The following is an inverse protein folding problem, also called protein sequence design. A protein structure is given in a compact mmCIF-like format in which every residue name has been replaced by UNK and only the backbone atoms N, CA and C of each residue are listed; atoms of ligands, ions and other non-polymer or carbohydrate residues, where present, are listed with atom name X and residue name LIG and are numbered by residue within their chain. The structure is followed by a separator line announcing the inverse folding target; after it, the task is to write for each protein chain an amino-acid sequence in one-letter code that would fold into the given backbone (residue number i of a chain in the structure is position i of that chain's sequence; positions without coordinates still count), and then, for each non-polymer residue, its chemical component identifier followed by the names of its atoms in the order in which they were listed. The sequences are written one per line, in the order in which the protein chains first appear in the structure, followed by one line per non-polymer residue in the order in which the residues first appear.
data_IF_906877959149
#
_entry.id   IF_906877959149
#
_cell.length_a   1.000
_cell.length_b   1.000
_cell.length_c   1.000
_cell.angle_alpha   90.00
_cell.angle_beta   90.00
_cell.angle_gamma   90.00
#
_symmetry.space_group_name_H-M   'P 1'
#
loop_
_entity.id
_entity.type
_entity.pdbx_description
1 polymer ?
#
# COMPACT_ATOMS: atom_id res chain seq x y z
N UNK A 1 39.76 15.94 -14.70
CA UNK A 1 38.82 15.89 -14.31
C UNK A 1 37.91 14.82 -13.79
N UNK A 2 37.83 14.28 -12.40
CA UNK A 2 37.34 12.53 -12.38
C UNK A 2 35.95 13.52 -11.65
N UNK A 3 34.99 13.07 -12.65
CA UNK A 3 33.62 12.93 -12.84
C UNK A 3 33.09 12.41 -11.71
N UNK A 4 32.54 12.20 -10.45
CA UNK A 4 32.42 11.37 -9.31
C UNK A 4 30.68 10.93 -9.28
N UNK A 5 30.39 10.13 -8.80
CA UNK A 5 28.92 9.51 -9.13
C UNK A 5 28.06 10.58 -8.98
N UNK A 6 28.32 11.83 -7.76
CA UNK A 6 27.54 12.73 -7.49
C UNK A 6 27.12 13.34 -8.16
N UNK A 7 28.03 14.07 -9.13
CA UNK A 7 28.01 14.61 -9.89
C UNK A 7 27.32 13.96 -11.30
N UNK A 8 26.93 12.81 -11.67
CA UNK A 8 25.77 12.41 -12.12
C UNK A 8 24.83 12.42 -12.12
N UNK A 9 24.49 11.74 -10.63
CA UNK A 9 23.44 11.78 -10.01
C UNK A 9 22.65 13.31 -9.90
N UNK A 10 23.80 13.96 -9.54
CA UNK A 10 23.19 15.60 -9.54
C UNK A 10 22.78 16.35 -11.16
N UNK A 11 23.49 16.22 -12.23
CA UNK A 11 23.07 16.02 -13.41
C UNK A 11 21.78 15.70 -13.75
N UNK A 12 21.93 14.68 -13.41
CA UNK A 12 20.56 13.54 -14.07
C UNK A 12 19.39 14.04 -13.16
N UNK A 13 19.50 14.54 -11.81
CA UNK A 13 18.38 15.08 -11.36
C UNK A 13 18.42 16.24 -11.85
N UNK A 14 19.01 17.51 -12.25
CA UNK A 14 18.34 18.58 -13.28
C UNK A 14 16.76 18.04 -14.11
N UNK A 15 15.82 19.10 -14.50
CA UNK A 15 15.06 19.02 -15.46
C UNK A 15 15.30 19.10 -16.69
N UNK A 16 16.43 19.33 -16.96
CA UNK A 16 16.94 19.63 -18.03
C UNK A 16 18.28 18.92 -18.98
N UNK A 17 17.66 17.33 -18.89
CA UNK A 17 18.57 15.98 -19.72
C UNK A 17 17.53 16.64 -21.28
N UNK A 18 18.62 16.42 -22.63
CA UNK A 18 18.02 15.83 -23.50
C UNK A 18 17.36 14.72 -23.95
N UNK A 19 15.94 14.12 -24.23
CA UNK A 19 15.23 13.35 -23.86
C UNK A 19 16.00 12.04 -24.58
N UNK A 20 16.99 12.31 -25.75
CA UNK A 20 17.77 11.56 -26.91
C UNK A 20 18.97 10.67 -25.39
N UNK A 21 19.41 12.02 -24.60
CA UNK A 21 20.34 11.52 -23.99
C UNK A 21 20.28 10.65 -22.77
N UNK A 22 18.79 10.96 -22.40
CA UNK A 22 18.28 10.00 -21.34
C UNK A 22 18.21 8.82 -21.98
N UNK A 23 17.68 8.56 -22.97
CA UNK A 23 17.26 7.15 -23.61
C UNK A 23 18.49 5.98 -23.79
N UNK A 24 19.75 6.90 -24.45
CA UNK A 24 21.02 6.44 -24.25
C UNK A 24 21.41 6.23 -22.98
N UNK A 25 21.19 6.99 -21.76
CA UNK A 25 21.63 6.37 -20.65
C UNK A 25 21.32 5.38 -19.92
N UNK A 26 19.37 5.60 -20.04
CA UNK A 26 18.99 4.48 -19.57
C UNK A 26 19.51 3.28 -20.24
N UNK A 27 19.83 2.88 -21.63
CA UNK A 27 20.03 1.77 -22.87
C UNK A 27 21.55 1.49 -22.26
N UNK A 28 22.21 2.18 -21.59
CA UNK A 28 23.26 1.64 -21.23
C UNK A 28 23.20 1.44 -19.60
N UNK A 29 22.30 1.52 -18.77
CA UNK A 29 22.45 1.34 -17.39
C UNK A 29 21.43 0.26 -17.61
N UNK A 30 20.48 0.14 -18.82
CA UNK A 30 19.67 -1.59 -18.15
C UNK A 30 20.78 -2.71 -19.28
N UNK A 31 21.77 -2.38 -19.74
CA UNK A 31 22.69 -3.15 -20.58
C UNK A 31 23.35 -3.64 -18.99
N UNK A 32 24.50 -3.00 -18.14
CA UNK A 32 24.78 -3.03 -17.00
C UNK A 32 24.10 -3.60 -16.09
N UNK A 33 23.04 -3.30 -15.75
CA UNK A 33 22.01 -4.20 -14.38
C UNK A 33 21.56 -5.22 -15.60
N UNK A 34 21.78 -5.25 -16.39
CA UNK A 34 21.50 -6.89 -17.18
C UNK A 34 22.33 -7.81 -16.79
N UNK A 35 23.89 -7.22 -17.36
CA UNK A 35 25.31 -8.15 -16.97
C UNK A 35 25.18 -8.49 -15.89
N UNK A 36 24.94 -7.40 -14.44
CA UNK A 36 24.82 -7.64 -13.16
C UNK A 36 24.01 -8.49 -12.26
N UNK A 37 22.46 -8.79 -12.98
CA UNK A 37 21.82 -9.57 -12.56
C UNK A 37 22.14 -10.69 -13.30
N UNK A 38 22.53 -11.03 -14.63
CA UNK A 38 23.15 -12.18 -14.96
C UNK A 38 24.54 -12.95 -14.30
N UNK A 39 25.04 -12.49 -13.38
CA UNK A 39 26.45 -12.96 -12.97
C UNK A 39 25.59 -13.62 -11.61
N UNK A 40 25.09 -12.42 -11.22
CA UNK A 40 24.43 -13.34 -9.69
C UNK A 40 23.02 -14.31 -9.81
N UNK A 41 22.86 -14.60 -10.80
CA UNK A 41 22.14 -15.58 -11.35
C UNK A 41 22.77 -16.71 -12.01
N UNK A 42 23.98 -16.69 -12.44
CA UNK A 42 25.01 -17.44 -12.57
C UNK A 42 25.27 -18.81 -11.05
N UNK A 43 25.67 -17.85 -9.94
CA UNK A 43 25.53 -18.61 -8.48
C UNK A 43 23.99 -18.74 -8.12
N UNK A 44 23.38 -19.48 -8.50
CA UNK A 44 22.42 -19.86 -7.42
C UNK A 44 21.88 -19.72 -6.01
N UNK A 45 23.05 -20.15 -5.63
CA UNK A 45 23.04 -20.17 -4.26
C UNK A 45 22.97 -18.35 -3.53
N UNK A 46 23.76 -18.01 -4.42
CA UNK A 46 24.56 -16.54 -4.09
C UNK A 46 22.81 -15.51 -3.97
N UNK A 47 22.16 -15.95 -5.21
CA UNK A 47 20.93 -15.32 -5.74
C UNK A 47 20.35 -15.79 -4.71
N UNK A 48 19.50 -16.82 -4.30
CA UNK A 48 19.06 -17.37 -2.99
C UNK A 48 19.38 -16.47 -1.92
N UNK A 49 20.39 -16.62 -1.05
CA UNK A 49 20.68 -16.40 0.09
C UNK A 49 21.56 -15.20 0.48
N UNK A 50 22.20 -14.69 -0.89
CA UNK A 50 22.85 -12.95 -0.50
C UNK A 50 22.49 -12.66 -1.65
N UNK A 51 21.84 -12.59 -2.67
CA UNK A 51 21.74 -11.47 -3.82
C UNK A 51 22.19 -10.24 -3.85
N UNK A 52 22.93 -10.23 -5.00
CA UNK A 52 23.85 -9.15 -5.11
C UNK A 52 22.96 -7.68 -5.30
N UNK A 53 21.65 -7.85 -4.91
CA UNK A 53 20.84 -6.32 -5.22
C UNK A 53 20.20 -6.85 -3.95
N UNK A 54 20.70 -5.93 -2.66
CA UNK A 54 19.19 -5.79 -1.67
C UNK A 54 17.91 -6.20 -1.81
N UNK A 55 17.19 -6.81 -1.00
CA UNK A 55 15.63 -7.10 -1.32
C UNK A 55 15.24 -7.43 -2.72
N UNK A 56 16.39 -7.40 -3.39
CA UNK A 56 16.03 -7.66 -5.04
C UNK A 56 15.77 -6.47 -5.24
N UNK A 57 15.70 -4.99 -5.67
CA UNK A 57 15.72 -3.48 -5.70
C UNK A 57 15.88 -3.52 -7.08
N UNK A 58 16.63 -4.21 -7.81
CA UNK A 58 16.87 -4.39 -9.62
C UNK A 58 15.31 -5.24 -10.48
N UNK A 59 14.88 -5.80 -9.32
CA UNK A 59 14.09 -6.33 -9.63
C UNK A 59 12.73 -5.53 -10.04
N UNK A 60 12.51 -4.95 -8.85
CA UNK A 60 11.67 -3.97 -8.74
C UNK A 60 11.46 -3.01 -9.57
N UNK A 61 12.33 -2.10 -9.81
CA UNK A 61 12.95 -1.36 -10.94
C UNK A 61 12.32 -1.70 -12.42
N UNK A 62 13.18 -3.10 -12.65
CA UNK A 62 12.62 -3.40 -13.99
C UNK A 62 10.62 -3.66 -14.23
N UNK A 63 10.03 -4.74 -13.18
CA UNK A 63 8.86 -4.34 -13.28
C UNK A 63 7.99 -3.05 -12.99
N UNK A 64 8.61 -2.10 -12.23
CA UNK A 64 7.96 -0.78 -12.68
C UNK A 64 8.06 -0.42 -13.76
N UNK A 65 9.44 -0.27 -14.89
CA UNK A 65 9.29 0.10 -15.59
C UNK A 65 8.90 -0.42 -16.87
N UNK A 66 8.06 -1.56 -16.74
CA UNK A 66 7.13 -2.00 -17.66
C UNK A 66 7.78 -3.55 -18.40
N UNK A 67 9.27 -4.06 -17.80
CA UNK A 67 9.70 -5.06 -17.98
C UNK A 67 8.89 -6.11 -18.56
N UNK A 68 9.29 -7.30 -19.22
CA UNK A 68 8.01 -8.38 -19.71
C UNK A 68 8.82 -9.46 -19.05
N UNK A 69 8.21 -10.63 -18.57
CA UNK A 69 8.74 -11.67 -18.16
C UNK A 69 9.82 -12.07 -18.89
N UNK A 70 9.86 -12.23 -20.19
CA UNK A 70 11.47 -12.79 -20.86
C UNK A 70 12.69 -11.69 -20.79
N UNK A 71 12.19 -10.51 -20.31
CA UNK A 71 12.91 -9.67 -20.11
C UNK A 71 14.07 -9.70 -18.64
N UNK A 72 13.29 -10.21 -17.61
CA UNK A 72 13.52 -10.20 -16.31
C UNK A 72 14.74 -11.45 -16.08
N UNK A 73 15.43 -11.60 -14.81
CA UNK A 73 16.11 -12.66 -14.63
C UNK A 73 15.16 -13.57 -14.10
N UNK A 74 15.18 -14.83 -14.67
CA UNK A 74 14.61 -16.12 -14.68
C UNK A 74 14.48 -16.39 -13.35
N UNK A 75 15.46 -16.70 -12.84
CA UNK A 75 16.03 -17.18 -11.38
C UNK A 75 15.40 -16.46 -10.48
N UNK A 76 15.56 -15.52 -10.26
CA UNK A 76 15.70 -14.01 -9.20
C UNK A 76 14.91 -13.72 -9.00
N UNK A 77 13.39 -13.65 -10.26
CA UNK A 77 12.27 -13.19 -10.25
C UNK A 77 11.47 -14.58 -9.51
N UNK A 78 11.76 -16.09 -9.87
CA UNK A 78 10.92 -16.97 -9.30
C UNK A 78 11.21 -17.36 -7.83
N UNK A 79 12.71 -16.90 -7.16
CA UNK A 79 12.58 -16.76 -5.92
C UNK A 79 11.72 -15.83 -5.02
N UNK A 80 11.76 -14.67 -5.94
CA UNK A 80 10.67 -13.40 -5.37
C UNK A 80 9.02 -14.11 -5.23
N UNK A 81 8.87 -15.03 -5.86
CA UNK A 81 7.40 -15.41 -6.31
C UNK A 81 7.61 -16.17 -5.19
N UNK A 82 8.60 -17.14 -5.09
CA UNK A 82 8.37 -18.49 -3.73
C UNK A 82 8.63 -18.07 -2.33
N UNK A 83 9.47 -16.71 -2.67
CA UNK A 83 9.56 -15.97 -1.13
C UNK A 83 7.98 -15.43 -0.49
N UNK A 84 7.25 -14.94 -1.77
CA UNK A 84 6.28 -14.40 -1.62
C UNK A 84 5.08 -15.78 -0.77
N UNK A 85 5.14 -16.98 -1.76
CA UNK A 85 4.49 -18.11 -1.52
C UNK A 85 4.58 -18.43 0.11
N UNK A 86 5.96 -18.55 0.16
CA UNK A 86 6.57 -18.60 1.98
C UNK A 86 5.93 -18.02 2.67
N UNK A 87 5.58 -16.77 2.51
CA UNK A 87 5.63 -15.80 3.38
C UNK A 87 3.47 -15.80 3.71
N UNK A 88 2.92 -16.28 2.54
CA UNK A 88 1.25 -15.90 2.36
C UNK A 88 0.98 -17.40 3.03
N UNK A 89 1.87 -18.48 3.53
CA UNK A 89 2.17 -19.67 4.08
C UNK A 89 2.20 -19.21 5.26
N UNK A 90 2.58 -18.95 5.53
CA UNK A 90 3.37 -18.71 7.26
C UNK A 90 4.30 -19.68 7.41
N UNK A 91 5.12 -19.61 6.06
CA UNK A 91 6.66 -20.43 6.05
C UNK A 91 7.32 -19.73 6.24
N UNK A 92 8.42 -20.10 6.80
CA UNK A 92 10.01 -19.35 6.82
C UNK A 92 10.40 -18.66 5.60
N UNK A 93 10.39 -17.45 5.42
CA UNK A 93 11.30 -16.61 4.11
C UNK A 93 12.33 -16.19 4.68
N UNK A 94 12.92 -15.67 3.72
CA UNK A 94 14.49 -15.33 3.75
C UNK A 94 14.51 -14.04 4.05
N UNK A 95 13.20 -12.93 3.50
CA UNK A 95 13.14 -11.78 4.51
C UNK A 95 11.35 -11.63 4.50
N UNK A 96 11.42 -10.51 4.52
CA UNK A 96 9.15 -10.11 4.73
C UNK A 96 9.60 -9.39 2.99
N UNK A 97 8.16 -10.04 2.42
CA UNK A 97 8.28 -9.24 0.92
C UNK A 97 7.41 -7.93 1.64
N UNK A 98 8.40 -6.76 1.23
CA UNK A 98 7.34 -5.37 1.13
C UNK A 98 7.66 -4.32 0.20
N UNK A 99 6.38 -4.03 -0.39
CA UNK A 99 6.64 -3.31 -2.00
C UNK A 99 7.28 -3.81 -3.00
N UNK A 100 6.90 -5.71 -2.48
CA UNK A 100 7.72 -6.39 -3.64
C UNK A 100 6.75 -6.11 -5.08
N UNK A 101 6.87 -5.90 -6.13
CA UNK A 101 5.92 -6.23 -7.34
C UNK A 101 6.16 -7.45 -7.78
N UNK A 102 5.29 -8.07 -8.30
CA UNK A 102 4.81 -9.19 -9.39
C UNK A 102 3.90 -9.13 -10.36
N UNK A 103 3.99 -10.36 -11.22
CA UNK A 103 3.07 -10.06 -11.73
C UNK A 103 1.43 -10.52 -11.56
N UNK A 104 0.61 -10.33 -12.03
CA UNK A 104 -1.04 -10.06 -11.18
C UNK A 104 -1.51 -12.15 -11.30
N UNK A 105 -0.61 -12.31 -12.83
CA UNK A 105 -0.89 -13.94 -13.35
C UNK A 105 -0.17 -14.94 -12.02
N UNK A 106 0.88 -14.34 -11.35
CA UNK A 106 1.88 -14.95 -10.68
C UNK A 106 1.07 -15.09 -9.18
N UNK A 107 0.34 -13.94 -8.95
CA UNK A 107 0.13 -13.56 -7.81
C UNK A 107 -1.44 -14.24 -7.38
N UNK A 108 -2.00 -14.65 -9.02
CA UNK A 108 -3.23 -15.11 -8.62
C UNK A 108 -3.44 -15.99 -8.69
N UNK A 109 -2.19 -16.97 -9.19
CA UNK A 109 -1.84 -18.43 -8.88
C UNK A 109 -1.69 -18.77 -7.45
N UNK A 110 -0.87 -18.10 -6.69
CA UNK A 110 -0.05 -18.16 -5.25
C UNK A 110 -1.92 -18.12 -4.64
N UNK A 111 -2.84 -17.06 -4.50
CA UNK A 111 -3.56 -17.08 -3.93
C UNK A 111 -4.90 -17.72 -4.08
N UNK A 112 -5.28 -18.20 -5.32
CA UNK A 112 -6.33 -18.75 -6.41
C UNK A 112 -6.05 -19.95 -7.08
N UNK A 113 -5.16 -20.98 -6.84
CA UNK A 113 -4.42 -21.67 -7.72
C UNK A 113 -5.59 -22.61 -8.37
N UNK A 114 -5.14 -22.90 -9.77
CA UNK A 114 -6.02 -23.19 -10.49
C UNK A 114 -7.03 -22.34 -11.06
N UNK A 115 -7.44 -20.78 -10.54
CA UNK A 115 -8.23 -19.98 -11.26
C UNK A 115 -7.96 -18.64 -12.08
N UNK A 116 -6.39 -18.54 -12.63
CA UNK A 116 -6.02 -17.93 -12.99
C UNK A 116 -6.67 -17.39 -14.47
N UNK A 117 -6.86 -18.68 -15.48
CA UNK A 117 -7.65 -18.51 -16.43
C UNK A 117 -8.97 -17.89 -16.27
N UNK A 118 -10.23 -18.30 -15.30
CA UNK A 118 -11.37 -17.89 -14.95
C UNK A 118 -10.97 -15.99 -14.68
N UNK A 119 -9.76 -15.91 -13.86
CA UNK A 119 -9.76 -14.29 -12.99
C UNK A 119 -9.09 -13.54 -14.63
N UNK A 120 -8.59 -13.77 -15.70
CA UNK A 120 -7.71 -13.54 -16.79
C UNK A 120 -9.51 -13.29 -17.63
N UNK A 121 -10.40 -13.88 -17.50
CA UNK A 121 -11.16 -13.82 -18.50
C UNK A 121 -12.64 -13.06 -18.25
N UNK A 122 -12.76 -12.71 -17.05
CA UNK A 122 -13.77 -12.13 -16.26
C UNK A 122 -14.08 -11.01 -15.66
N UNK A 123 -12.02 -10.90 -15.33
CA UNK A 123 -12.10 -9.19 -14.66
C UNK A 123 -12.56 -8.25 -14.99
N UNK A 124 -12.13 -7.49 -16.14
CA UNK A 124 -12.43 -6.32 -16.79
C UNK A 124 -14.36 -6.79 -17.62
N UNK A 125 -14.74 -8.34 -17.51
CA UNK A 125 -15.99 -8.06 -18.35
C UNK A 125 -17.21 -8.10 -17.22
N UNK A 126 -16.65 -8.76 -16.08
CA UNK A 126 -17.82 -9.40 -15.45
C UNK A 126 -17.52 -9.56 -13.60
N UNK A 127 -17.00 -8.71 -12.99
CA UNK A 127 -16.76 -8.58 -11.88
C UNK A 127 -17.28 -9.10 -10.59
N UNK A 128 -19.00 -9.32 -10.69
CA UNK A 128 -20.21 -10.00 -10.27
C UNK A 128 -19.95 -11.91 -10.09
N UNK A 129 -19.12 -12.43 -11.36
CA UNK A 129 -18.75 -13.70 -11.90
C UNK A 129 -17.23 -13.96 -11.17
N UNK A 130 -16.13 -12.76 -10.97
CA UNK A 130 -15.27 -12.96 -9.87
C UNK A 130 -15.56 -13.34 -8.47
N UNK A 131 -16.31 -12.60 -8.22
CA UNK A 131 -16.96 -12.70 -6.36
C UNK A 131 -17.18 -13.99 -6.36
N UNK A 132 -18.21 -14.83 -7.21
CA UNK A 132 -18.50 -16.20 -6.81
C UNK A 132 -17.09 -17.25 -7.47
N UNK A 133 -16.65 -17.04 -7.87
CA UNK A 133 -14.95 -17.57 -8.21
C UNK A 133 -14.19 -17.65 -6.98
N UNK A 134 -14.14 -16.19 -6.17
CA UNK A 134 -13.21 -16.08 -5.20
C UNK A 134 -14.47 -16.83 -3.71
N UNK A 135 -15.36 -16.92 -4.36
CA UNK A 135 -16.47 -17.53 -2.86
C UNK A 135 -16.17 -19.02 -2.70
N UNK A 136 -16.19 -19.29 -4.00
CA UNK A 136 -15.89 -21.11 -4.12
C UNK A 136 -14.57 -21.19 -3.81
N UNK A 137 -13.37 -20.32 -3.91
CA UNK A 137 -11.89 -20.53 -3.75
C UNK A 137 -11.74 -21.60 -2.09
N UNK A 138 -10.80 -22.03 -2.00
CA UNK A 138 -10.37 -22.82 -0.72
C UNK A 138 -9.62 -21.80 0.48
N UNK A 139 -9.85 -20.85 -0.06
CA UNK A 139 -9.11 -19.67 0.90
C UNK A 139 -10.56 -18.94 1.29
N UNK A 140 -10.42 -19.16 2.65
CA UNK A 140 -11.67 -17.83 2.91
C UNK A 140 -11.71 -16.45 2.86
N UNK A 141 -12.62 -15.99 1.83
CA UNK A 141 -12.63 -14.99 1.24
C UNK A 141 -14.15 -14.07 2.10
N UNK A 142 -13.88 -12.83 1.84
CA UNK A 142 -14.69 -11.98 2.32
C UNK A 142 -14.71 -10.73 1.47
N UNK A 143 -15.90 -10.65 0.69
CA UNK A 143 -16.37 -9.34 -0.15
C UNK A 143 -16.48 -8.50 0.50
N UNK A 144 -15.56 -7.19 0.70
CA UNK A 144 -16.03 -5.80 1.66
C UNK A 144 -15.83 -4.75 0.62
N UNK A 145 -16.91 -3.96 0.43
CA UNK A 145 -16.27 -2.44 -0.34
C UNK A 145 -15.97 -1.75 0.95
N UNK A 146 -14.71 -1.42 0.90
CA UNK A 146 -13.73 -0.60 2.07
C UNK A 146 -14.57 0.21 2.27
N UNK A 147 -15.52 1.22 1.09
CA UNK A 147 -15.84 2.53 1.67
C UNK A 147 -17.04 2.67 2.55
N UNK A 148 -18.01 1.57 2.16
CA UNK A 148 -19.30 1.98 2.79
C UNK A 148 -19.21 0.63 3.63
N UNK A 149 -18.41 -0.58 3.61
CA UNK A 149 -18.62 -1.93 4.40
C UNK A 149 -18.96 -1.83 5.95
N UNK A 150 -19.92 -2.96 6.12
CA UNK A 150 -20.41 -3.23 6.93
C UNK A 150 -19.00 -3.53 7.95
N UNK A 151 -19.26 -2.37 9.42
CA UNK A 151 -17.31 -2.65 10.19
C UNK A 151 -17.74 -3.53 11.15
N UNK A 152 -19.19 -4.40 11.15
CA UNK A 152 -19.05 -5.27 12.07
C UNK A 152 -18.59 -6.88 11.41
N UNK A 153 -18.18 -6.46 10.13
CA UNK A 153 -17.33 -7.50 9.60
C UNK A 153 -16.27 -7.59 9.91
N UNK A 154 -15.40 -6.12 10.04
CA UNK A 154 -14.15 -5.98 10.53
C UNK A 154 -13.79 -6.49 11.40
N UNK A 155 -14.67 -5.64 12.21
CA UNK A 155 -14.77 -6.20 13.84
C UNK A 155 -14.37 -7.78 14.34
N UNK A 156 -15.42 -8.49 13.51
CA UNK A 156 -15.51 -9.96 13.94
C UNK A 156 -14.17 -10.62 13.07
N UNK A 157 -13.59 -10.19 12.23
CA UNK A 157 -12.43 -10.56 11.96
C UNK A 157 -10.89 -10.01 12.48
N UNK A 158 -10.91 -8.65 13.48
CA UNK A 158 -9.66 -8.38 14.00
C UNK A 158 -9.77 -8.89 15.06
N UNK A 159 -10.89 -9.32 15.68
CA UNK A 159 -11.36 -9.82 16.96
C UNK A 159 -11.09 -10.95 17.51
N UNK A 160 -10.87 -11.75 16.21
CA UNK A 160 -10.68 -13.59 15.84
C UNK A 160 -11.89 -14.03 16.02
N UNK A 161 -13.17 -13.20 15.92
CA UNK A 161 -14.27 -14.26 16.26
C UNK A 161 -14.19 -15.53 15.70
N UNK A 162 -14.83 -16.26 16.76
CA UNK A 162 -14.72 -18.15 15.78
C UNK A 162 -15.78 -18.15 15.00
N UNK A 163 -16.43 -17.62 14.92
CA UNK A 163 -17.50 -17.10 13.43
C UNK A 163 -16.74 -17.66 11.96
N UNK A 164 -15.59 -16.97 12.22
CA UNK A 164 -14.54 -16.68 11.12
C UNK A 164 -13.00 -17.42 10.74
N UNK A 165 -13.38 -18.24 9.90
CA UNK A 165 -12.20 -19.34 9.82
C UNK A 165 -10.64 -18.69 9.93
N UNK A 166 -9.51 -18.79 10.39
CA UNK A 166 -7.97 -18.49 10.36
C UNK A 166 -7.81 -18.53 9.11
N UNK A 167 -6.56 -17.82 8.61
CA UNK A 167 -6.79 -17.29 7.18
C UNK A 167 -7.64 -16.65 6.38
N UNK A 168 -9.20 -16.16 7.00
CA UNK A 168 -10.06 -15.70 5.97
C UNK A 168 -9.32 -14.25 5.54
N UNK A 169 -9.36 -13.70 3.94
CA UNK A 169 -8.61 -11.94 3.86
C UNK A 169 -10.42 -11.40 3.36
N UNK A 170 -9.73 -10.44 3.55
CA UNK A 170 -10.55 -8.91 2.57
C UNK A 170 -10.48 -8.93 1.52
N UNK A 171 -11.41 -9.23 0.55
CA UNK A 171 -11.18 -7.97 -0.67
C UNK A 171 -12.10 -7.31 -1.02
N UNK A 172 -11.73 -6.19 -2.06
CA UNK A 172 -12.82 -5.88 -2.90
C UNK A 172 -11.97 -5.17 -4.53
N UNK A 173 -13.27 -5.26 -5.08
CA UNK A 173 -12.62 -5.16 -7.32
C UNK A 173 -13.01 -3.69 -7.07
N UNK A 174 -12.24 -2.61 -7.47
CA UNK A 174 -12.51 -0.80 -7.71
C UNK A 174 -12.21 -1.41 -9.25
N UNK A 175 -12.70 -1.19 -10.49
CA UNK A 175 -12.51 -0.76 -11.31
C UNK A 175 -11.48 -1.77 -12.24
N UNK A 176 -10.02 -1.50 -12.47
CA UNK A 176 -9.11 -2.10 -12.63
C UNK A 176 -8.31 -2.62 -11.81
N UNK A 177 -8.78 -2.49 -10.15
CA UNK A 177 -7.70 -2.81 -9.18
C UNK A 177 -8.44 -3.72 -8.12
N UNK A 178 -7.91 -4.53 -7.70
CA UNK A 178 -8.34 -5.77 -6.40
C UNK A 178 -7.53 -5.60 -5.33
N UNK A 179 -8.04 -4.94 -4.27
CA UNK A 179 -7.07 -4.81 -3.17
C UNK A 179 -7.42 -6.04 -2.49
N UNK A 180 -6.25 -6.69 -1.43
CA UNK A 180 -6.88 -8.07 -0.31
C UNK A 180 -5.89 -7.26 0.84
N UNK A 181 -7.09 -7.58 1.42
CA UNK A 181 -6.37 -7.20 3.11
C UNK A 181 -6.28 -8.20 3.92
N UNK A 182 -4.79 -9.13 3.94
CA UNK A 182 -4.79 -10.27 4.78
C UNK A 182 -3.66 -10.54 5.88
N UNK A 183 -4.65 -10.27 6.97
CA UNK A 183 -3.29 -10.24 8.18
C UNK A 183 -2.78 -9.19 9.04
N UNK A 184 -3.04 -8.13 8.14
CA UNK A 184 -2.62 -6.48 8.01
C UNK A 184 -1.62 -6.06 7.29
N UNK A 185 -1.25 -7.25 6.11
CA UNK A 185 -0.76 -6.97 4.90
C UNK A 185 -1.52 -6.49 3.86
N UNK A 186 -1.46 -5.30 3.12
CA UNK A 186 -2.40 -4.94 1.61
C UNK A 186 -1.52 -5.65 0.60
N UNK A 187 -2.50 -5.95 0.04
CA UNK A 187 -2.10 -6.45 -1.80
C UNK A 187 -3.01 -5.63 -2.91
N UNK A 188 -2.00 -5.22 -3.38
CA UNK A 188 -3.00 -4.41 -4.43
C UNK A 188 -2.47 -4.71 -5.86
N UNK A 189 -3.28 -5.44 -6.67
CA UNK A 189 -3.19 -5.68 -8.00
C UNK A 189 -3.80 -4.96 -9.05
N UNK A 190 -2.97 -4.47 -9.83
CA UNK A 190 -3.69 -3.12 -10.81
C UNK A 190 -3.20 -4.03 -12.05
N UNK A 191 -4.45 -4.39 -13.01
CA UNK A 191 -4.75 -5.14 -14.17
C UNK A 191 -4.83 -4.54 -15.38
N UNK A 192 -4.08 -2.65 -15.17
CA UNK A 192 -4.18 -1.98 -16.15
C UNK A 192 -2.41 -2.11 -16.01
N UNK A 193 -1.39 -2.24 -15.58
CA UNK A 193 0.26 -2.49 -15.52
C UNK A 193 0.44 -3.78 -15.36
N UNK A 194 -0.94 -4.92 -14.70
CA UNK A 194 -0.78 -6.11 -15.08
C UNK A 194 0.37 -6.68 -13.58
N UNK A 195 0.69 -5.49 -12.61
CA UNK A 195 1.18 -5.69 -11.98
C UNK A 195 0.53 -5.80 -10.19
N UNK A 196 0.96 -6.59 -9.36
CA UNK A 196 0.52 -6.70 -7.83
C UNK A 196 1.61 -6.37 -7.00
N UNK A 197 1.57 -5.12 -6.17
CA UNK A 197 2.42 -4.91 -4.99
C UNK A 197 2.00 -5.90 -3.78
N UNK A 198 2.84 -6.68 -3.59
CA UNK A 198 2.61 -7.06 -2.49
C UNK A 198 2.88 -6.71 -0.97
N UNK A 199 2.43 -6.39 0.04
CA UNK A 199 2.56 -6.34 1.49
C UNK A 199 3.00 -4.43 1.13
N UNK A 200 2.00 -3.88 0.46
CA UNK A 200 1.95 -2.66 0.26
C UNK A 200 2.39 -1.98 1.58
N UNK A 201 3.04 -0.98 1.81
CA UNK A 201 3.89 -0.48 2.96
C UNK A 201 4.69 1.39 3.12
N UNK A 202 5.93 1.07 2.54
CA UNK A 202 6.31 2.42 1.87
C UNK A 202 6.56 2.86 0.95
N UNK A 203 6.02 2.03 -0.05
CA UNK A 203 5.54 2.50 -1.73
C UNK A 203 5.02 4.09 -1.74
N UNK A 204 5.73 4.75 -2.79
CA UNK A 204 4.98 6.12 -3.08
C UNK A 204 3.80 5.64 -3.92
N UNK A 205 2.24 6.22 -3.42
CA UNK A 205 1.03 5.74 -4.20
C UNK A 205 0.59 6.74 -5.35
N UNK A 206 0.56 6.42 -6.18
CA UNK A 206 0.28 7.48 -7.13
C UNK A 206 -0.96 7.50 -8.23
N UNK A 207 -1.49 6.52 -7.42
CA UNK A 207 -2.98 6.27 -7.80
C UNK A 207 -4.01 7.15 -6.85
N UNK A 208 -4.94 8.17 -6.84
CA UNK A 208 -5.95 8.48 -5.86
C UNK A 208 -6.94 7.36 -5.35
N UNK A 209 -7.40 6.56 -5.76
CA UNK A 209 -8.03 5.38 -5.84
C UNK A 209 -7.81 4.25 -5.15
N UNK A 210 -6.16 4.32 -5.17
CA UNK A 210 -5.38 3.86 -4.22
C UNK A 210 -5.74 4.22 -2.91
N UNK A 211 -5.10 5.58 -2.87
CA UNK A 211 -5.50 6.14 -1.39
C UNK A 211 -6.63 5.95 -0.93
N UNK A 212 -7.53 6.45 -1.33
CA UNK A 212 -9.08 6.39 -0.76
C UNK A 212 -9.13 4.63 -0.69
N UNK A 213 -8.70 3.49 -1.32
CA UNK A 213 -9.24 2.17 -0.57
C UNK A 213 -8.64 1.83 0.57
N UNK A 214 -7.26 2.38 0.94
CA UNK A 214 -6.17 2.12 1.93
C UNK A 214 -6.38 2.78 2.87
N UNK A 215 -6.64 4.06 2.63
CA UNK A 215 -7.38 4.87 3.89
C UNK A 215 -8.50 4.64 4.67
N UNK A 216 -9.67 3.70 3.81
CA UNK A 216 -10.70 3.24 4.62
C UNK A 216 -10.46 1.62 4.85
N UNK A 217 -9.55 1.31 4.78
CA UNK A 217 -9.45 -0.42 4.66
C UNK A 217 -8.51 0.17 6.29
N UNK A 218 -7.41 0.75 6.86
CA UNK A 218 -6.78 1.30 8.07
C UNK A 218 -7.46 1.87 8.89
N UNK A 219 -9.14 2.92 8.40
CA UNK A 219 -9.83 3.50 9.16
C UNK A 219 -10.65 2.36 10.16
N UNK A 220 -10.96 1.35 8.99
CA UNK A 220 -11.54 0.47 9.74
C UNK A 220 -10.51 -0.65 10.56
N UNK A 221 -9.49 -0.82 10.33
CA UNK A 221 -8.60 -1.35 10.75
C UNK A 221 -8.32 -0.60 12.33
N UNK A 222 -8.64 0.87 12.52
CA UNK A 222 -8.66 1.51 13.65
C UNK A 222 -9.98 1.91 14.52
N UNK A 223 -11.27 1.41 13.75
CA UNK A 223 -12.42 1.46 13.79
C UNK A 223 -12.79 3.26 14.50
N UNK A 224 -12.07 3.53 12.58
CA UNK A 224 -12.05 5.29 12.97
C UNK A 224 -13.24 5.44 11.38
N UNK A 225 -14.00 6.33 11.70
CA UNK A 225 -15.10 7.00 10.60
C UNK A 225 -14.39 7.78 9.56
N UNK A 226 -13.69 6.54 8.70
CA UNK A 226 -13.47 7.40 7.15
C UNK A 226 -14.47 7.80 6.39
N UNK A 227 -14.60 9.60 5.61
CA UNK A 227 -15.12 9.44 4.73
C UNK A 227 -13.66 9.93 3.17
N UNK A 228 -13.93 9.65 1.68
CA UNK A 228 -13.12 10.58 1.17
C UNK A 228 -13.66 11.05 0.74
N UNK A 229 -13.26 12.38 -0.36
CA UNK A 229 -13.82 13.32 -1.27
C UNK A 229 -13.05 13.46 -2.53
N UNK A 230 -12.79 12.81 -3.59
CA UNK A 230 -12.25 12.33 -4.85
C UNK A 230 -12.52 13.59 -5.78
N UNK A 231 -11.77 14.94 -5.60
CA UNK A 231 -12.31 15.92 -6.44
C UNK A 231 -11.38 16.18 -7.88
N UNK A 232 -11.21 15.74 -9.12
CA UNK A 232 -10.80 15.16 -9.83
C UNK A 232 -9.82 14.23 -10.17
N UNK A 233 -8.69 14.19 -10.91
CA UNK A 233 -7.90 13.45 -11.33
C UNK A 233 -6.66 13.35 -10.37
N UNK A 234 -6.15 14.24 -9.53
CA UNK A 234 -5.11 14.66 -8.77
C UNK A 234 -5.42 15.12 -7.10
N UNK A 235 -6.95 15.41 -6.42
CA UNK A 235 -6.99 15.95 -5.40
C UNK A 235 -8.03 14.78 -4.70
N UNK A 236 -7.65 14.90 -3.54
CA UNK A 236 -8.46 13.49 -2.45
C UNK A 236 -8.39 14.28 -1.27
N UNK A 237 -9.82 14.44 -1.21
CA UNK A 237 -9.76 15.04 0.41
C UNK A 237 -10.13 13.93 1.66
N UNK A 238 -9.59 13.59 2.70
CA UNK A 238 -9.96 12.97 3.46
C UNK A 238 -10.10 13.04 5.05
N UNK A 239 -10.92 12.92 5.60
CA UNK A 239 -12.21 13.09 6.82
C UNK A 239 -11.95 12.11 7.48
N UNK A 240 -11.78 12.28 8.87
CA UNK A 240 -11.74 11.51 9.95
C UNK A 240 -12.73 12.28 10.83
N UNK A 241 -13.48 11.20 11.37
CA UNK A 241 -14.54 11.64 12.39
C UNK A 241 -13.83 10.91 13.46
N UNK A 242 -14.04 11.34 14.76
CA UNK A 242 -14.19 10.13 16.05
C UNK A 242 -14.58 11.28 17.02
N UNK A 243 -15.48 10.21 18.27
CA UNK A 243 -16.38 11.43 18.89
C UNK A 243 -15.61 12.08 20.09
N UNK A 244 -16.11 13.50 20.03
CA UNK A 244 -15.55 14.60 21.25
C UNK A 244 -14.88 13.79 22.27
N UNK A 245 -15.90 13.40 23.30
CA UNK A 245 -16.04 12.47 24.67
C UNK A 245 -14.48 11.32 24.29
N UNK A 246 -14.17 10.60 23.46
CA UNK A 246 -13.09 9.69 23.46
C UNK A 246 -11.83 10.61 23.74
N UNK A 247 -11.86 12.03 23.03
CA UNK A 247 -10.31 12.82 22.15
C UNK A 247 -9.84 13.12 24.40
N UNK A 248 -8.66 12.66 23.76
CA UNK A 248 -7.69 13.26 25.24
C UNK A 248 -7.11 14.59 25.18
N UNK A 249 -7.82 15.63 25.99
CA UNK A 249 -7.77 16.83 26.23
C UNK A 249 -6.09 17.58 26.08
N UNK A 250 -5.75 16.69 26.96
CA UNK A 250 -3.78 16.91 27.09
C UNK A 250 -3.27 16.74 25.37
N UNK A 251 -3.58 15.91 24.60
CA UNK A 251 -3.39 15.72 23.14
C UNK A 251 -3.87 16.70 22.12
N UNK A 252 -4.52 17.88 22.64
CA UNK A 252 -4.99 18.73 21.74
C UNK A 252 -4.08 20.64 22.30
N UNK A 253 -3.35 19.89 23.58
CA UNK A 253 -3.51 21.32 23.78
C UNK A 253 -1.69 21.87 23.07
N UNK A 254 -1.51 22.99 22.42
CA UNK A 254 -0.38 23.31 22.48
C UNK A 254 0.73 23.10 22.05
N UNK A 255 0.87 23.00 23.70
CA UNK A 255 2.63 22.35 24.19
C UNK A 255 2.57 21.15 24.21
N UNK A 256 1.46 20.27 23.68
CA UNK A 256 1.69 19.20 23.79
C UNK A 256 3.03 18.57 22.56
N UNK A 257 3.69 17.75 22.97
CA UNK A 257 4.56 17.26 21.97
C UNK A 257 4.13 16.58 21.24
N UNK A 258 3.19 15.85 21.56
CA UNK A 258 2.51 14.82 20.95
C UNK A 258 1.58 15.68 19.69
N UNK A 259 0.51 16.74 20.06
CA UNK A 259 0.40 17.68 18.80
C UNK A 259 0.88 18.26 18.24
N UNK A 260 2.26 18.76 18.49
CA UNK A 260 3.18 19.36 17.77
C UNK A 260 4.17 18.15 16.82
N UNK A 261 4.39 17.30 16.64
CA UNK A 261 4.32 15.84 16.11
C UNK A 261 3.36 15.63 15.01
N UNK A 262 2.27 16.08 15.74
CA UNK A 262 0.98 15.43 15.12
C UNK A 262 0.78 16.34 13.80
N UNK A 263 0.71 17.78 14.46
CA UNK A 263 0.62 18.64 13.15
C UNK A 263 2.03 18.90 12.08
N UNK A 264 3.03 18.61 12.81
CA UNK A 264 4.20 19.05 11.87
C UNK A 264 3.86 17.64 11.22
N UNK A 265 3.64 16.23 11.11
CA UNK A 265 3.55 15.11 9.96
C UNK A 265 2.00 15.79 9.04
N UNK A 266 1.03 16.35 9.39
CA UNK A 266 0.30 16.45 8.69
C UNK A 266 0.86 18.08 7.73
N UNK A 267 1.20 18.70 8.07
CA UNK A 267 1.68 19.93 7.08
C UNK A 267 2.97 19.34 6.04
N UNK A 268 3.78 18.59 6.63
CA UNK A 268 4.78 17.76 5.76
C UNK A 268 3.60 17.24 4.47
N UNK A 269 2.59 16.41 4.89
CA UNK A 269 1.69 15.76 3.91
C UNK A 269 0.74 16.25 3.30
N UNK A 270 0.02 17.91 3.83
CA UNK A 270 -1.17 18.21 3.65
C UNK A 270 -1.01 19.51 3.24
N UNK A 271 -1.85 20.12 2.24
CA UNK A 271 -1.84 21.40 1.74
C UNK A 271 -3.13 22.43 2.16
N UNK A 272 -4.09 21.52 2.97
CA UNK A 272 -5.06 22.24 3.47
C UNK A 272 -5.36 21.11 4.64
N UNK A 273 -5.72 22.25 6.06
CA UNK A 273 -6.09 20.98 7.49
C UNK A 273 -6.60 21.72 8.08
N UNK A 274 -7.51 20.95 8.66
CA UNK A 274 -9.10 21.88 8.98
C UNK A 274 -9.32 20.44 10.30
N UNK A 275 -9.16 21.37 11.49
CA UNK A 275 -10.19 20.40 12.52
C UNK A 275 -10.79 21.16 13.54
N UNK A 276 -12.27 20.84 13.36
CA UNK A 276 -13.79 21.53 13.75
C UNK A 276 -14.37 19.99 14.78
N UNK A 277 -15.26 20.90 15.99
CA UNK A 277 -15.76 19.67 16.06
C UNK A 277 -17.59 20.05 15.16
N UNK A 278 -18.08 18.94 14.87
CA UNK A 278 -19.16 18.73 14.14
C UNK A 278 -20.60 19.06 15.10
N UNK A 279 -21.80 18.84 14.58
CA UNK A 279 -23.00 19.07 15.10
C UNK A 279 -23.19 17.85 15.82
N UNK A 280 -22.65 16.55 16.06
CA UNK A 280 -22.78 15.44 16.41
C UNK A 280 -21.73 15.10 17.63
N UNK A 281 -20.89 16.17 17.71
CA UNK A 281 -19.85 16.48 18.72
C UNK A 281 -19.04 15.35 18.43
N UNK A 282 -18.35 15.22 17.26
CA UNK A 282 -17.19 14.53 16.26
C UNK A 282 -16.18 15.30 16.52
N UNK A 283 -14.82 15.23 16.97
CA UNK A 283 -14.06 15.94 16.42
C UNK A 283 -13.84 15.32 14.73
N UNK A 284 -14.12 16.48 13.93
CA UNK A 284 -13.41 16.24 12.61
C UNK A 284 -12.16 16.52 12.21
N UNK A 285 -11.62 15.83 10.89
CA UNK A 285 -10.30 16.32 10.50
C UNK A 285 -10.28 15.89 9.49
N UNK A 286 -10.28 17.13 8.66
CA UNK A 286 -10.24 17.41 6.94
C UNK A 286 -9.16 17.58 6.56
N UNK A 287 -7.99 16.70 6.02
CA UNK A 287 -7.01 17.26 5.28
C UNK A 287 -7.13 17.02 3.87
N UNK A 288 -6.81 17.83 3.34
CA UNK A 288 -6.84 17.92 1.50
C UNK A 288 -5.56 17.57 0.99
N UNK A 289 -4.94 16.67 -0.05
CA UNK A 289 -4.22 15.88 -0.39
C UNK A 289 -3.91 16.59 -2.12
N UNK A 290 -2.85 16.81 -2.95
CA UNK A 290 -3.16 16.97 -4.34
C UNK A 290 -1.95 16.30 -4.39
N UNK A 291 -2.12 14.64 -5.70
CA UNK A 291 -0.73 13.89 -5.96
C UNK A 291 -0.31 14.39 -7.56
N UNK A 292 0.14 15.52 -7.41
CA UNK A 292 0.70 16.44 -8.53
C UNK A 292 2.61 16.97 -7.79
N UNK A 293 3.23 16.01 -9.17
CA UNK A 293 4.82 16.20 -8.57
C UNK A 293 4.88 17.81 -7.85
N UNK A 294 4.98 18.62 -8.95
CA UNK A 294 5.55 20.29 -9.22
C UNK A 294 4.57 20.93 -7.89
N UNK A 295 3.10 20.63 -7.82
CA UNK A 295 2.35 21.22 -6.65
C UNK A 295 3.34 20.93 -5.53
N UNK A 296 3.48 19.63 -4.82
CA UNK A 296 4.20 19.14 -3.73
C UNK A 296 5.58 19.94 -3.59
N UNK A 297 6.62 19.60 -4.95
CA UNK A 297 7.69 20.33 -4.68
C UNK A 297 7.76 21.86 -4.21
N UNK A 298 6.41 22.33 -4.84
CA UNK A 298 6.26 24.07 -4.55
C UNK A 298 5.83 24.45 -3.32
N UNK A 299 5.23 23.57 -2.65
CA UNK A 299 4.70 23.83 -1.61
C UNK A 299 5.76 23.15 0.07
N UNK A 300 6.92 23.06 -0.61
CA UNK A 300 7.55 21.22 0.25
C UNK A 300 6.64 20.46 0.55
N UNK A 301 5.89 19.66 0.20
CA UNK A 301 5.30 18.70 0.68
C UNK A 301 5.73 17.48 0.16
N UNK A 302 5.30 15.92 1.08
CA UNK A 302 5.74 14.62 0.60
C UNK A 302 4.70 14.20 -0.28
N UNK A 303 4.88 13.26 -1.15
CA UNK A 303 4.01 12.01 -1.68
C UNK A 303 3.58 10.85 -0.34
N UNK A 304 2.67 11.00 -0.52
CA UNK A 304 1.89 10.13 0.35
C UNK A 304 2.55 8.18 -0.29
N UNK A 305 2.77 7.66 1.04
CA UNK A 305 3.21 6.16 0.92
C UNK A 305 1.89 5.46 1.94
N UNK A 306 1.92 3.94 1.43
CA UNK A 306 0.95 4.00 2.89
C UNK A 306 1.24 3.13 4.23
N UNK A 307 2.13 3.28 4.46
CA UNK A 307 2.94 3.58 5.88
C UNK A 307 2.57 5.02 6.40
N UNK A 308 2.70 5.87 5.70
CA UNK A 308 2.16 7.26 5.95
C UNK A 308 0.48 7.72 6.47
N UNK A 309 0.00 6.95 5.31
CA UNK A 309 -1.43 7.05 5.45
C UNK A 309 -1.86 5.93 6.81
N UNK A 310 -0.85 4.97 7.21
CA UNK A 310 -1.37 4.02 8.25
C UNK A 310 -0.75 5.21 9.42
N UNK A 311 0.15 5.53 9.60
CA UNK A 311 0.63 6.60 10.63
C UNK A 311 -0.15 7.91 10.52
N UNK A 312 -0.65 8.22 9.95
CA UNK A 312 -1.73 9.27 9.95
C UNK A 312 -2.73 8.50 11.13
N UNK A 313 -3.31 7.79 10.62
CA UNK A 313 -4.57 7.12 11.68
C UNK A 313 -4.09 6.96 12.56
N UNK A 314 -2.99 5.98 13.17
CA UNK A 314 -2.43 5.59 14.37
C UNK A 314 -1.92 6.96 15.15
N UNK A 315 -2.00 8.19 14.93
CA UNK A 315 -2.09 9.22 15.64
C UNK A 315 -3.01 10.00 15.67
N UNK A 316 -4.60 9.41 15.02
CA UNK A 316 -5.86 9.97 15.05
C UNK A 316 -6.28 9.25 15.97
N UNK A 317 -5.57 7.65 16.00
CA UNK A 317 -6.66 6.83 17.07
C UNK A 317 -6.11 6.91 18.58
N UNK A 318 -4.48 7.55 18.59
CA UNK A 318 -4.07 8.32 20.30
C UNK A 318 -4.35 9.37 20.33
N UNK A 319 -5.34 9.83 19.80
CA UNK A 319 -6.01 11.00 20.33
C UNK A 319 -6.89 10.49 21.22
N UNK A 320 -7.79 9.23 20.96
CA UNK A 320 -8.59 8.50 21.76
C UNK A 320 -7.86 8.55 23.50
N UNK A 321 -8.70 8.72 24.42
CA UNK A 321 -8.23 8.17 25.88
C UNK A 321 -8.77 6.88 25.65
N UNK A 322 -7.51 5.68 26.05
CA UNK A 322 -7.90 4.44 26.40
C UNK A 322 -8.68 4.18 27.38
N UNK A 323 -10.24 4.25 27.23
CA UNK A 323 -11.34 4.29 28.53
C UNK A 323 -10.78 2.84 29.01
N UNK A 324 -10.53 3.16 30.37
CA UNK A 324 -10.16 1.78 30.77
C UNK A 324 -10.73 0.46 31.04
N UNK A 325 -10.80 -0.50 30.12
CA UNK A 325 -11.30 -1.89 29.72
C UNK A 325 -12.40 -2.46 31.22
N UNK A 326 -11.73 -2.21 32.28
CA UNK A 326 -12.67 -1.80 33.52
C UNK A 326 -14.28 -2.09 33.83
N UNK A 327 -14.51 -0.70 32.92
CA UNK A 327 -16.00 0.05 33.51
C UNK A 327 -17.11 -0.88 32.86
N UNK A 328 -17.11 -2.18 32.23
CA UNK A 328 -18.24 -2.42 31.41
C UNK A 328 -18.58 -3.79 32.22
N UNK A 329 -18.11 -4.60 33.21
CA UNK A 329 -18.69 -5.37 33.24
C UNK A 329 -20.03 -5.43 35.64
N UNK A 330 -19.99 -4.01 35.52
CA UNK A 330 -20.84 -4.01 36.76
C UNK A 330 -22.30 -3.58 36.22
N UNK A 331 -22.86 -4.00 35.37
CA UNK A 331 -24.67 -3.97 35.40
C UNK A 331 -25.12 -4.98 35.06
N UNK A 332 -25.13 -6.53 35.45
CA UNK A 332 -25.72 -7.29 35.71
C UNK A 332 -27.50 -7.08 36.61
#
# INVERSE_FOLDING_TARGET
MVFDVKDLVDYISTDIIPPEAMIQLNKLLFKELHEYCMVCEDDRMVCVLSPQCPKRILLKVRLQAGANYEDLPKFCYSQAVNNIKRYLNKNTTLYTPQDEPIFNNDFIEIMFPKMQKKFNQYFNKEPSKLHEIISKSKIPAVNLDFRYGDRAIFDRIISKDKVIKEGTFLYDIVGPLMIIWFEGAIFISDFTTNLTIVNAKDDIIVNLRIIDIVFHTYCAEMDIEGITIVSGEHQITLIMKIPFNQVSPDYLQEDSTFFLEFFEFLQQNYFEIELAEDERKNLTITLKYQNLNHFLKQNNLQFLTYGQIRQLLTYVNNLRQKVPLNSQNNST
#
